data_IF_402825234752
#
_entry.id   IF_402825234752
#
_cell.length_a   1.000
_cell.length_b   1.000
_cell.length_c   1.000
_cell.angle_alpha   90.00
_cell.angle_beta   90.00
_cell.angle_gamma   90.00
#
_symmetry.space_group_name_H-M   'P 1'
#
loop_
_entity.id
_entity.type
_entity.pdbx_description
1 polymer ?
#
# COMPACT_ATOMS: atom_id res chain seq x y z
N UNK A 1 -17.67 12.04 20.39
CA UNK A 1 -17.81 10.63 19.82
C UNK A 1 -17.24 9.62 19.61
N UNK A 2 -15.99 9.47 20.79
CA UNK A 2 -14.75 8.41 20.80
C UNK A 2 -15.39 7.03 21.77
N UNK A 3 -15.02 6.11 21.23
CA UNK A 3 -14.57 4.58 22.29
C UNK A 3 -15.86 3.80 22.35
N UNK A 4 -16.31 2.66 22.05
CA UNK A 4 -17.31 1.35 21.86
C UNK A 4 -16.74 0.42 20.63
N UNK A 5 -15.84 -0.38 20.83
CA UNK A 5 -15.09 -1.01 22.07
C UNK A 5 -14.18 -1.82 21.68
N UNK A 6 -13.22 -1.78 22.81
CA UNK A 6 -11.72 -1.96 23.30
C UNK A 6 -11.82 -3.29 23.60
N UNK A 7 -12.83 -4.03 23.67
CA UNK A 7 -13.06 -5.52 24.24
C UNK A 7 -13.49 -6.81 23.36
N UNK A 8 -12.30 -6.93 22.95
CA UNK A 8 -12.10 -8.74 22.67
C UNK A 8 -10.28 -9.10 21.98
N UNK A 9 -9.62 -8.78 22.84
CA UNK A 9 -8.40 -8.58 22.36
C UNK A 9 -7.98 -10.02 23.24
N UNK A 10 -8.79 -10.98 24.52
CA UNK A 10 -8.11 -11.46 25.11
C UNK A 10 -9.22 -12.36 25.91
N UNK A 11 -9.62 -13.56 25.30
CA UNK A 11 -10.91 -14.70 25.49
C UNK A 11 -11.39 -15.21 24.36
N UNK A 12 -10.76 -16.64 24.98
CA UNK A 12 -11.27 -17.95 24.34
C UNK A 12 -11.23 -17.84 23.09
N UNK A 13 -10.65 -19.22 22.18
CA UNK A 13 -10.68 -19.94 21.40
C UNK A 13 -11.83 -20.12 19.96
N UNK A 14 -11.37 -19.15 19.42
CA UNK A 14 -12.54 -18.69 17.99
C UNK A 14 -11.98 -18.80 17.00
N UNK A 15 -11.91 -19.91 16.62
CA UNK A 15 -10.92 -19.67 14.84
C UNK A 15 -11.37 -18.80 14.46
N UNK A 16 -12.72 -18.00 14.47
CA UNK A 16 -13.35 -16.94 13.25
C UNK A 16 -12.59 -15.79 13.97
N UNK A 17 -11.89 -15.34 15.21
CA UNK A 17 -11.41 -14.27 15.18
C UNK A 17 -9.94 -14.05 14.65
N UNK A 18 -9.54 -15.06 14.27
CA UNK A 18 -8.06 -15.37 14.00
C UNK A 18 -8.13 -15.44 12.04
N UNK A 19 -9.11 -15.83 11.62
CA UNK A 19 -9.75 -15.45 10.01
C UNK A 19 -9.79 -14.26 10.09
N UNK A 20 -10.68 -13.88 10.91
CA UNK A 20 -10.92 -12.24 10.52
C UNK A 20 -9.89 -10.93 10.77
N UNK A 21 -8.78 -11.26 11.86
CA UNK A 21 -7.11 -10.82 12.20
C UNK A 21 -6.70 -11.05 10.54
N UNK A 22 -6.53 -12.35 10.10
CA UNK A 22 -5.77 -12.07 8.85
C UNK A 22 -6.13 -11.45 7.76
N UNK A 23 -7.97 -11.23 7.48
CA UNK A 23 -8.13 -10.92 6.53
C UNK A 23 -8.15 -9.11 6.49
N UNK A 24 -7.87 -8.48 7.89
CA UNK A 24 -7.82 -7.35 8.18
C UNK A 24 -6.26 -6.90 7.75
N UNK A 25 -5.25 -7.85 8.38
CA UNK A 25 -3.71 -7.74 8.02
C UNK A 25 -3.78 -7.88 6.17
N UNK A 26 -4.37 -8.16 5.74
CA UNK A 26 -4.39 -8.53 4.06
C UNK A 26 -4.83 -7.35 3.23
N UNK A 27 -5.82 -6.98 4.23
CA UNK A 27 -6.10 -5.78 3.28
C UNK A 27 -5.42 -4.15 3.77
N UNK A 28 -4.80 -4.18 5.19
CA UNK A 28 -4.22 -3.55 5.50
C UNK A 28 -2.82 -3.40 4.88
N UNK A 29 -2.24 -4.45 4.23
CA UNK A 29 -0.65 -4.37 4.05
C UNK A 29 -1.27 -4.06 1.94
N UNK A 30 -2.60 -4.69 1.69
CA UNK A 30 -2.14 -4.25 0.06
C UNK A 30 -2.81 -2.79 -0.23
N UNK A 31 -3.34 -2.30 0.76
CA UNK A 31 -3.21 -0.43 0.90
C UNK A 31 -1.94 -0.04 0.84
N UNK A 32 -1.05 -0.76 1.83
CA UNK A 32 0.40 0.13 2.24
C UNK A 32 1.03 0.33 1.20
N UNK A 33 0.83 -0.97 0.70
CA UNK A 33 2.12 -1.25 -0.78
C UNK A 33 1.77 -0.09 -2.08
N UNK A 34 0.22 -0.34 -2.49
CA UNK A 34 -0.31 0.81 -3.26
C UNK A 34 0.06 1.84 -3.13
N UNK A 35 0.20 2.72 -1.94
CA UNK A 35 0.28 3.75 -1.57
C UNK A 35 1.88 4.52 -1.70
N UNK A 36 2.53 3.30 -0.94
CA UNK A 36 3.93 3.34 -1.11
C UNK A 36 4.35 3.59 -2.12
N UNK A 37 4.15 2.54 -3.44
CA UNK A 37 4.45 2.64 -4.32
C UNK A 37 4.28 3.90 -5.38
N UNK A 38 3.13 4.56 -5.28
CA UNK A 38 2.43 5.37 -5.91
C UNK A 38 3.34 7.22 -5.36
N UNK A 39 3.49 7.20 -4.10
CA UNK A 39 4.16 7.84 -3.35
C UNK A 39 5.75 7.99 -3.83
N UNK A 40 6.26 7.05 -3.61
CA UNK A 40 7.63 6.99 -4.17
C UNK A 40 7.81 7.44 -5.23
N UNK A 41 7.16 7.15 -6.31
CA UNK A 41 6.99 7.59 -7.68
C UNK A 41 6.59 8.74 -7.57
N UNK A 42 5.61 9.84 -7.17
CA UNK A 42 5.72 10.95 -7.14
C UNK A 42 6.73 11.94 -6.64
N UNK A 43 7.63 11.62 -5.26
CA UNK A 43 8.32 12.00 -4.76
C UNK A 43 9.83 11.99 -5.43
N UNK A 44 9.82 11.10 -6.37
CA UNK A 44 10.69 10.93 -7.50
C UNK A 44 10.59 12.02 -8.60
N UNK A 45 9.57 12.18 -8.81
CA UNK A 45 9.00 12.89 -9.65
C UNK A 45 9.56 14.61 -9.74
N UNK A 46 8.91 14.58 -8.81
CA UNK A 46 8.86 15.84 -7.88
C UNK A 46 10.47 16.67 -7.88
N UNK A 47 11.10 15.43 -7.24
CA UNK A 47 12.84 15.47 -6.93
C UNK A 47 13.50 15.79 -8.33
N UNK A 48 12.77 15.32 -9.67
CA UNK A 48 13.28 15.21 -10.48
C UNK A 48 13.66 16.73 -11.19
N UNK A 49 11.81 17.22 -10.78
CA UNK A 49 11.10 18.40 -11.43
C UNK A 49 12.03 19.65 -10.64
N UNK A 50 12.35 19.35 -9.48
CA UNK A 50 13.20 20.73 -8.83
C UNK A 50 14.78 20.50 -9.25
N UNK A 51 14.90 19.35 -9.50
CA UNK A 51 16.67 19.49 -10.31
C UNK A 51 16.65 20.22 -11.75
N UNK A 52 15.32 20.32 -12.28
CA UNK A 52 14.99 20.62 -14.16
C UNK A 52 15.79 19.29 -14.90
N UNK A 53 16.49 20.23 -15.94
CA UNK A 53 17.37 19.15 -16.35
C UNK A 53 18.49 18.12 -16.16
N UNK A 54 18.92 18.67 -14.94
CA UNK A 54 19.79 18.29 -14.42
C UNK A 54 19.80 17.09 -13.26
N UNK A 55 18.22 16.99 -13.44
CA UNK A 55 17.42 15.57 -12.63
C UNK A 55 18.09 14.34 -13.58
N UNK A 56 17.79 14.70 -14.79
CA UNK A 56 18.25 13.87 -16.03
C UNK A 56 19.46 13.24 -16.22
N UNK A 57 20.47 13.94 -15.80
CA UNK A 57 21.79 13.76 -16.16
C UNK A 57 22.19 12.47 -15.63
N UNK A 58 23.23 11.89 -15.78
CA UNK A 58 23.67 10.75 -14.91
C UNK A 58 24.39 10.89 -13.68
N UNK A 59 25.11 11.85 -13.78
CA UNK A 59 25.66 12.21 -12.73
C UNK A 59 24.76 12.55 -11.85
N UNK A 60 24.08 12.85 -11.40
CA UNK A 60 23.19 13.00 -10.65
C UNK A 60 22.06 12.05 -9.43
N UNK A 61 22.43 10.99 -10.90
CA UNK A 61 21.76 9.63 -10.24
C UNK A 61 19.91 9.57 -10.22
N UNK A 62 19.16 10.47 -10.14
CA UNK A 62 18.05 10.40 -10.00
C UNK A 62 16.85 9.85 -11.35
N UNK A 63 17.48 9.78 -12.24
CA UNK A 63 17.37 8.85 -13.44
C UNK A 63 17.55 7.60 -13.66
N UNK A 64 18.28 7.08 -12.54
CA UNK A 64 18.19 5.45 -12.22
C UNK A 64 17.22 5.31 -11.12
N UNK A 65 17.02 5.84 -10.38
CA UNK A 65 16.09 5.66 -9.37
C UNK A 65 14.17 5.98 -9.88
N UNK A 66 14.55 7.15 -10.80
CA UNK A 66 13.21 6.54 -11.76
C UNK A 66 12.96 5.44 -12.26
N UNK A 67 13.99 5.31 -12.48
CA UNK A 67 13.74 3.64 -13.49
C UNK A 67 13.30 2.52 -12.78
N UNK A 68 14.08 2.74 -11.44
CA UNK A 68 13.86 1.40 -10.56
C UNK A 68 12.54 1.23 -10.00
N UNK A 69 12.01 2.82 -9.49
CA UNK A 69 10.75 2.61 -8.97
C UNK A 69 9.90 2.37 -9.79
N UNK A 70 9.78 2.36 -10.89
CA UNK A 70 8.56 1.80 -12.43
C UNK A 70 8.20 0.79 -12.14
N UNK A 71 9.21 -0.42 -11.66
CA UNK A 71 8.81 -1.73 -11.02
C UNK A 71 7.90 -1.55 -9.72
N UNK A 72 7.80 -0.71 -8.93
CA UNK A 72 7.08 -1.25 -8.02
C UNK A 72 5.52 -1.14 -7.81
N UNK A 73 5.66 -0.36 -9.18
CA UNK A 73 3.75 -0.62 -9.71
C UNK A 73 3.76 -1.79 -10.07
N UNK A 74 3.88 -2.53 -10.67
CA UNK A 74 3.57 -3.74 -11.32
C UNK A 74 3.97 -4.80 -10.65
N UNK A 75 5.24 -5.17 -9.97
CA UNK A 75 5.97 -6.49 -9.10
C UNK A 75 5.13 -6.59 -7.64
N UNK A 76 5.09 -7.73 -7.72
CA UNK A 76 4.11 -8.59 -6.36
C UNK A 76 2.16 -8.44 -6.62
N UNK A 77 2.29 -7.92 -7.95
CA UNK A 77 1.21 -7.85 -7.94
C UNK A 77 0.69 -6.27 -8.51
N UNK A 78 0.46 -5.97 -9.81
CA UNK A 78 0.18 -4.40 -10.20
C UNK A 78 -1.07 -3.42 -9.25
N UNK A 79 -1.03 -2.38 -9.14
CA UNK A 79 -1.62 -1.35 -7.92
C UNK A 79 -2.89 -1.50 -8.27
N UNK A 80 -3.56 -1.59 -9.94
CA UNK A 80 -4.95 -1.68 -10.12
C UNK A 80 -5.98 -2.77 -9.64
N UNK A 81 -4.51 -4.09 -9.72
CA UNK A 81 -5.16 -5.28 -9.16
C UNK A 81 -5.57 -5.38 -7.65
N UNK A 82 -4.37 -4.50 -7.22
CA UNK A 82 -4.78 -4.37 -5.64
C UNK A 82 -5.65 -3.42 -4.96
N UNK A 83 -5.88 -2.39 -6.15
CA UNK A 83 -7.13 -1.51 -5.67
C UNK A 83 -8.33 -2.42 -5.40
N UNK A 84 -9.17 -3.53 -6.79
CA UNK A 84 -9.74 -4.29 -6.79
C UNK A 84 -10.18 -5.08 -5.62
N UNK A 85 -8.86 -5.65 -5.29
CA UNK A 85 -8.43 -6.66 -4.22
C UNK A 85 -9.11 -5.90 -2.60
N UNK A 86 -8.89 -4.72 -2.94
CA UNK A 86 -9.04 -4.15 -1.29
C UNK A 86 -10.60 -3.71 -1.35
N UNK A 87 -11.20 -3.96 -2.43
CA UNK A 87 -12.37 -3.29 -2.82
C UNK A 87 -13.53 -4.40 -2.42
N UNK A 88 -13.05 -5.58 -2.97
CA UNK A 88 -13.44 -7.10 -2.63
C UNK A 88 -13.54 -7.32 -1.22
N UNK A 89 -12.53 -7.28 -0.98
CA UNK A 89 -12.10 -7.70 0.30
C UNK A 89 -13.01 -6.61 1.33
N UNK A 90 -12.68 -5.44 1.15
CA UNK A 90 -13.25 -4.32 2.19
C UNK A 90 -14.82 -4.83 2.14
N UNK A 91 -15.42 -4.60 1.00
CA UNK A 91 -17.00 -5.07 1.24
C UNK A 91 -17.37 -6.44 1.72
N UNK A 92 -16.34 -7.09 1.86
CA UNK A 92 -16.56 -8.72 2.68
C UNK A 92 -16.52 -8.72 4.14
N UNK A 93 -15.84 -7.96 4.50
CA UNK A 93 -15.70 -7.38 6.05
C UNK A 93 -16.71 -6.83 6.82
N UNK A 94 -17.67 -5.90 5.96
CA UNK A 94 -18.90 -5.34 6.39
C UNK A 94 -19.95 -6.49 6.57
N UNK A 95 -20.30 -7.31 6.05
CA UNK A 95 -21.35 -8.53 5.64
C UNK A 95 -21.06 -9.85 5.95
N UNK A 96 -20.43 -10.07 7.08
CA UNK A 96 -20.17 -10.88 8.25
C UNK A 96 -20.13 -9.74 9.33
#
# INVERSE_FOLDING_TARGET
MILGDSTGIYGEGDRMSLIRWGYRMSLGAAIAKVVASENAQHVCDEAIQLHGAIGFMRDCGLERVLRDLRIFRIFECANDIMRMFVALTGMQVRSC
#
